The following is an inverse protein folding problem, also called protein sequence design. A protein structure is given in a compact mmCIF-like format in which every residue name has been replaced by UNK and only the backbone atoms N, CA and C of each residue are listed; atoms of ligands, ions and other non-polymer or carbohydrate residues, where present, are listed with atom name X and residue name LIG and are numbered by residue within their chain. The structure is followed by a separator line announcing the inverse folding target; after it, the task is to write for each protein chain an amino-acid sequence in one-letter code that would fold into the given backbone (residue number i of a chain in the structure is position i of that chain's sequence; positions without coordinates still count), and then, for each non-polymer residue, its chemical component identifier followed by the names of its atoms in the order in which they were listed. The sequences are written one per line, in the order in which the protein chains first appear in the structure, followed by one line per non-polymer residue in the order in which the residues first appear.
data_IF_911194132447
#
_entry.id   IF_911194132447
#
_cell.length_a   1.000
_cell.length_b   1.000
_cell.length_c   1.000
_cell.angle_alpha   90.00
_cell.angle_beta   90.00
_cell.angle_gamma   90.00
#
_symmetry.space_group_name_H-M   'P 1'
#
loop_
_entity.id
_entity.type
_entity.pdbx_description
1 polymer ?
#
# COMPACT_ATOMS: atom_id res chain seq x y z
N UNK A 1 -25.57 1.44 -14.00
CA UNK A 1 -23.94 1.22 -13.96
C UNK A 1 -23.61 0.08 -12.74
N UNK A 2 -23.15 -1.22 -12.62
CA UNK A 2 -22.53 -1.63 -11.14
C UNK A 2 -21.28 -0.62 -11.11
N UNK A 3 -21.56 -0.82 -9.57
CA UNK A 3 -20.20 0.39 -8.59
C UNK A 3 -18.85 -1.03 -9.30
N UNK A 4 -17.74 -1.33 -9.38
CA UNK A 4 -16.95 -2.36 -9.46
C UNK A 4 -16.68 -2.37 -7.69
N UNK A 5 -16.22 -3.77 -7.46
CA UNK A 5 -16.07 -3.51 -5.95
C UNK A 5 -15.05 -3.00 -5.87
N UNK A 6 -14.80 -1.90 -4.24
CA UNK A 6 -13.54 -1.05 -4.49
C UNK A 6 -12.32 -2.58 -3.39
N UNK A 7 -11.65 -2.74 -4.61
CA UNK A 7 -10.26 -3.44 -3.90
C UNK A 7 -9.77 -3.25 -2.61
N UNK A 8 -9.92 -4.31 -2.04
CA UNK A 8 -9.35 -4.54 -0.62
C UNK A 8 -7.90 -5.13 -0.20
N UNK A 9 -7.09 -4.18 0.19
CA UNK A 9 -5.66 -4.65 0.59
C UNK A 9 -5.62 -6.26 1.45
N UNK A 10 -4.75 -7.29 0.82
CA UNK A 10 -5.06 -8.45 1.62
C UNK A 10 -3.31 -8.54 2.16
N UNK A 11 -3.19 -9.21 3.29
CA UNK A 11 -1.68 -9.88 3.70
C UNK A 11 -1.40 -10.61 2.67
N UNK A 12 -0.18 -10.59 2.20
CA UNK A 12 0.82 -10.74 1.03
C UNK A 12 0.46 -10.21 -0.16
N UNK A 13 -0.22 -9.52 -0.53
CA UNK A 13 -0.28 -8.69 -2.09
C UNK A 13 1.11 -7.42 -1.97
N UNK A 14 0.77 -7.12 -3.23
CA UNK A 14 1.45 -5.71 -3.26
C UNK A 14 0.45 -4.72 -3.63
N UNK A 15 0.75 -3.30 -3.00
CA UNK A 15 0.00 -2.46 -3.22
C UNK A 15 0.69 -1.03 -3.62
N UNK A 16 0.33 0.10 -4.09
CA UNK A 16 0.69 1.31 -3.87
C UNK A 16 -0.03 1.53 -3.34
N UNK A 17 0.75 2.69 -1.93
CA UNK A 17 0.72 3.33 -0.91
C UNK A 17 0.70 5.06 -1.21
N UNK A 18 0.19 5.77 -1.78
CA UNK A 18 -0.19 7.12 -2.16
C UNK A 18 -0.30 7.63 -0.96
N UNK A 19 0.36 9.01 -0.30
CA UNK A 19 0.06 9.71 0.47
C UNK A 19 0.70 11.41 0.15
N UNK A 20 0.04 12.34 -0.02
CA UNK A 20 0.24 13.60 -0.44
C UNK A 20 0.84 14.69 0.70
N UNK A 21 0.87 14.29 1.70
CA UNK A 21 1.36 15.03 3.16
C UNK A 21 2.71 14.11 3.98
N UNK A 22 2.96 13.01 3.33
CA UNK A 22 4.00 12.55 4.22
C UNK A 22 5.46 12.06 2.76
N UNK A 23 6.30 12.88 3.93
CA UNK A 23 7.84 12.66 2.74
C UNK A 23 7.86 11.13 2.45
N UNK A 24 7.48 9.82 2.89
CA UNK A 24 8.06 9.14 2.32
C UNK A 24 7.20 8.57 0.81
N UNK A 25 6.45 9.39 0.76
CA UNK A 25 5.86 8.66 -0.66
C UNK A 25 5.43 10.21 -1.36
N UNK A 26 6.49 10.74 -1.52
CA UNK A 26 5.99 12.08 -2.47
C UNK A 26 6.57 11.45 -3.92
N UNK A 27 5.01 11.06 -4.63
CA UNK A 27 4.83 10.25 -6.20
C UNK A 27 4.62 8.63 -5.72
N UNK A 28 4.08 8.38 -4.70
CA UNK A 28 3.93 7.57 -4.34
C UNK A 28 4.24 6.21 -3.94
N UNK A 29 4.46 5.06 -3.27
CA UNK A 29 5.29 3.42 -3.01
C UNK A 29 4.69 2.52 -3.16
N UNK A 30 5.85 1.71 -3.80
CA UNK A 30 5.34 0.43 -4.03
C UNK A 30 5.84 -0.24 -2.37
N UNK A 31 4.63 -1.13 -2.27
CA UNK A 31 4.53 -1.54 -0.74
C UNK A 31 3.73 -3.14 -0.90
N UNK A 32 4.25 -4.01 0.23
CA UNK A 32 3.79 -5.30 0.47
C UNK A 32 3.10 -5.20 1.47
N UNK A 33 1.83 -5.44 1.59
CA UNK A 33 0.89 -5.77 2.70
C UNK A 33 1.26 -7.31 3.90
N UNK A 34 1.55 -7.26 4.82
CA UNK A 34 2.27 -7.43 5.70
C UNK A 34 1.17 -8.18 6.60
N UNK A 35 -0.07 -7.46 7.12
CA UNK A 35 -0.90 -8.01 8.41
C UNK A 35 -2.21 -6.52 8.26
N UNK A 36 -3.15 -6.92 8.60
CA UNK A 36 -4.50 -5.92 8.95
C UNK A 36 -3.78 -5.82 10.52
N UNK A 37 -4.01 -4.78 10.61
CA UNK A 37 -3.64 -3.82 12.26
C UNK A 37 -5.18 -3.60 12.63
N UNK A 38 -5.19 -2.82 13.73
CA UNK A 38 -6.32 -2.38 14.07
C UNK A 38 -7.28 -1.33 13.02
N UNK A 39 -8.95 -0.80 13.29
CA UNK A 39 -9.25 0.08 12.69
C UNK A 39 -9.22 0.60 11.43
N UNK A 40 -8.97 -0.41 10.58
CA UNK A 40 -9.15 -0.37 8.93
C UNK A 40 -7.69 0.33 8.87
N UNK A 41 -6.35 0.08 9.48
CA UNK A 41 -5.07 0.18 9.14
C UNK A 41 -4.54 -1.42 8.71
N UNK A 42 -3.61 -0.99 7.52
CA UNK A 42 -2.31 -2.33 7.49
C UNK A 42 -1.00 -1.98 7.49
N UNK A 43 -0.38 -2.95 8.55
CA UNK A 43 1.05 -3.11 8.49
C UNK A 43 1.17 -3.44 7.35
N UNK A 44 2.43 -2.37 6.73
CA UNK A 44 3.23 -2.87 5.24
C UNK A 44 4.66 -2.68 5.07
N UNK A 45 5.42 -3.37 4.61
CA UNK A 45 6.97 -3.45 4.17
C UNK A 45 7.09 -2.56 2.96
N UNK A 46 7.97 -1.36 3.35
CA UNK A 46 8.79 -0.72 2.11
C UNK A 46 9.79 -0.96 1.94
N UNK A 47 10.49 -0.91 0.77
CA UNK A 47 11.75 -0.98 0.42
C UNK A 47 12.35 0.38 0.62
N UNK A 48 13.68 0.84 1.28
CA UNK A 48 14.84 1.64 0.92
C UNK A 48 15.39 1.95 -0.65
N UNK A 49 16.32 2.56 -0.58
CA UNK A 49 17.11 3.00 -1.40
C UNK A 49 18.09 2.01 -1.00
N UNK A 50 18.34 1.52 0.05
CA UNK A 50 19.52 0.25 0.32
C UNK A 50 19.31 -0.38 -0.02
N UNK A 51 17.98 -1.29 -0.22
CA UNK A 51 17.76 -1.82 -0.30
C UNK A 51 17.26 -3.06 1.15
N UNK A 52 17.04 -1.74 2.40
CA UNK A 52 16.29 -2.34 3.63
C UNK A 52 15.19 -2.30 3.60
N UNK A 53 14.29 -3.37 4.72
CA UNK A 53 12.73 -3.06 4.58
C UNK A 53 12.59 -2.45 5.55
N UNK A 54 11.64 -1.62 5.54
CA UNK A 54 10.78 -0.93 6.62
C UNK A 54 9.28 -1.05 6.93
N UNK A 55 9.10 -1.54 8.30
CA UNK A 55 7.16 -1.57 8.42
C UNK A 55 6.71 -0.07 8.76
N UNK A 56 5.94 -0.05 8.22
CA UNK A 56 4.85 1.19 8.40
C UNK A 56 3.37 0.56 8.93
N UNK A 57 2.48 2.00 9.67
CA UNK A 57 1.31 1.33 9.62
C UNK A 57 0.63 2.58 8.85
N UNK A 58 -0.50 2.33 7.85
CA UNK A 58 -0.80 2.88 7.01
C UNK A 58 -2.87 3.19 6.88
N UNK A 59 -3.53 3.89 6.92
CA UNK A 59 -4.95 3.45 6.48
C UNK A 59 -5.05 2.80 4.76
N UNK A 60 -5.79 1.96 5.08
CA UNK A 60 -6.14 0.90 4.46
C UNK A 60 -6.80 1.98 2.87
N UNK A 61 -7.08 3.15 2.92
CA UNK A 61 -7.92 4.06 2.30
C UNK A 61 -6.48 4.96 1.47
N UNK A 62 -5.41 4.76 2.05
CA UNK A 62 -3.97 5.00 1.45
C UNK A 62 -3.70 4.15 0.35
N UNK A 63 -3.55 2.99 0.25
CA UNK A 63 -3.46 1.82 -0.47
C UNK A 63 -4.20 1.85 -1.74
N UNK A 64 -3.42 1.47 -3.10
CA UNK A 64 -4.31 1.65 -4.28
C UNK A 64 -3.73 -0.43 -4.83
N UNK A 65 -4.32 -0.78 -5.47
CA UNK A 65 -4.52 -2.31 -6.17
C UNK A 65 -2.99 -1.70 -6.82
N UNK A 66 -2.13 -2.60 -7.10
CA UNK A 66 -1.62 -2.34 -8.08
C UNK A 66 -1.67 -2.00 -9.28
N UNK A 67 -1.40 -1.63 -10.37
CA UNK A 67 -1.11 -1.03 -11.52
C UNK A 67 -1.18 -2.16 -12.38
N UNK A 68 -2.02 -2.81 -13.11
CA UNK A 68 -1.29 -4.78 -14.08
C UNK A 68 -0.68 -4.10 -15.05
N UNK A 69 0.40 -5.47 -14.37
CA UNK A 69 1.55 -5.13 -15.76
C UNK A 69 0.82 -5.16 -17.16
N UNK A 70 1.53 -4.45 -17.79
CA UNK A 70 1.84 -4.01 -19.00
C UNK A 70 2.35 -5.22 -19.77
N UNK A 71 3.08 -6.04 -18.92
CA UNK A 71 3.81 -7.36 -19.95
C UNK A 71 3.18 -8.48 -19.09
#
# INVERSE_FOLDING_TARGET
MARKPKWVPVPGELAHYFNTAGKLARGGLNVRVVAEASGGYMIVEAARGDGSLVRITVKASSLMAPQPSLF
#
